data_IF_996233624152
#
_entry.id   IF_996233624152
#
_cell.length_a   1.000
_cell.length_b   1.000
_cell.length_c   1.000
_cell.angle_alpha   90.00
_cell.angle_beta   90.00
_cell.angle_gamma   90.00
#
_symmetry.space_group_name_H-M   'P 1'
#
loop_
_entity.id
_entity.type
_entity.pdbx_description
1 polymer ?
#
# COMPACT_ATOMS: atom_id res chain seq x y z
N UNK A 1 -10.78 -23.47 -6.88
CA UNK A 1 -11.47 -24.32 -7.76
C UNK A 1 -12.31 -23.96 -8.89
N UNK A 2 -12.21 -24.39 -10.50
CA UNK A 2 -12.38 -23.50 -11.70
C UNK A 2 -14.16 -23.70 -11.33
N UNK A 3 -14.67 -22.60 -11.10
CA UNK A 3 -16.09 -22.26 -11.32
C UNK A 3 -16.88 -23.50 -12.62
N UNK A 4 -17.81 -24.25 -12.37
CA UNK A 4 -18.14 -24.98 -13.49
C UNK A 4 -18.90 -23.60 -13.99
N UNK A 5 -18.84 -23.80 -15.67
CA UNK A 5 -19.48 -23.07 -16.56
C UNK A 5 -20.72 -23.92 -16.81
N UNK A 6 -22.15 -23.44 -17.86
CA UNK A 6 -22.78 -24.53 -18.30
C UNK A 6 -22.80 -23.90 -19.81
N UNK A 7 -22.23 -23.02 -19.75
CA UNK A 7 -22.10 -22.68 -21.02
C UNK A 7 -21.10 -22.95 -21.86
N UNK A 8 -20.91 -23.31 -23.47
CA UNK A 8 -20.13 -23.90 -24.33
C UNK A 8 -19.48 -22.51 -24.65
N UNK A 9 -17.90 -22.87 -24.69
CA UNK A 9 -16.88 -21.81 -25.18
C UNK A 9 -17.28 -21.40 -26.77
N UNK A 10 -17.32 -19.74 -27.25
CA UNK A 10 -17.47 -19.66 -28.60
C UNK A 10 -16.30 -20.22 -28.68
N UNK A 11 -16.59 -19.81 -30.81
CA UNK A 11 -15.55 -20.59 -31.48
C UNK A 11 -13.93 -19.55 -31.54
N UNK A 12 -13.91 -18.12 -31.19
CA UNK A 12 -12.87 -17.35 -31.48
C UNK A 12 -12.76 -17.48 -29.63
N UNK A 13 -12.93 -18.40 -28.97
CA UNK A 13 -12.34 -18.00 -27.35
C UNK A 13 -11.27 -17.86 -27.29
N UNK A 14 -10.35 -18.64 -27.86
CA UNK A 14 -8.61 -19.05 -28.01
C UNK A 14 -8.13 -17.47 -28.26
N UNK A 15 -8.52 -16.66 -29.73
CA UNK A 15 -8.13 -15.29 -29.83
C UNK A 15 -8.59 -14.22 -28.84
N UNK A 16 -9.58 -14.34 -28.08
CA UNK A 16 -10.19 -13.06 -27.13
C UNK A 16 -9.21 -13.22 -26.22
N UNK A 17 -8.75 -14.75 -25.78
CA UNK A 17 -7.77 -14.54 -24.55
C UNK A 17 -6.60 -14.01 -25.10
N UNK A 18 -6.20 -14.36 -26.01
CA UNK A 18 -5.05 -14.38 -26.82
C UNK A 18 -4.16 -12.66 -26.78
N UNK A 19 -5.45 -11.74 -26.74
CA UNK A 19 -5.19 -10.36 -26.58
C UNK A 19 -4.04 -10.00 -25.33
N UNK A 20 -2.96 -9.20 -26.16
CA UNK A 20 -1.78 -8.63 -25.06
C UNK A 20 -3.28 -7.83 -24.02
N UNK A 21 -2.35 -8.60 -22.42
CA UNK A 21 -3.01 -7.45 -21.46
C UNK A 21 -2.51 -5.21 -21.72
N UNK A 22 -3.39 -4.74 -21.18
CA UNK A 22 -2.82 -3.17 -21.39
C UNK A 22 -3.12 -2.90 -20.19
N UNK A 23 -1.90 -1.86 -19.35
CA UNK A 23 -1.78 -1.31 -17.92
C UNK A 23 -2.54 0.17 -17.95
N UNK A 24 -3.51 -0.25 -17.11
CA UNK A 24 -4.59 1.14 -17.12
C UNK A 24 -3.80 2.70 -16.38
N UNK A 25 -2.86 2.43 -15.83
CA UNK A 25 -2.08 3.20 -15.17
C UNK A 25 -0.73 3.35 -15.30
N UNK A 26 -0.01 3.53 -16.18
CA UNK A 26 1.38 3.08 -16.42
C UNK A 26 2.28 4.20 -15.32
N UNK A 27 3.01 3.59 -14.42
CA UNK A 27 3.66 4.01 -13.43
C UNK A 27 4.64 5.46 -13.56
N UNK A 28 5.11 5.74 -14.63
CA UNK A 28 5.94 6.41 -15.16
C UNK A 28 4.92 7.80 -15.66
N UNK A 29 3.55 7.57 -15.29
CA UNK A 29 2.45 8.85 -15.82
C UNK A 29 2.62 9.58 -14.53
N UNK A 30 3.10 8.94 -13.23
CA UNK A 30 3.00 9.83 -12.37
C UNK A 30 3.86 10.62 -12.05
N UNK A 31 3.31 11.91 -11.79
CA UNK A 31 5.31 13.01 -10.50
C UNK A 31 5.54 11.42 -9.86
N UNK A 32 7.06 11.65 -10.32
CA UNK A 32 8.02 10.73 -9.44
C UNK A 32 7.60 11.48 -8.15
N UNK A 33 8.12 10.92 -6.85
CA UNK A 33 8.50 11.54 -5.74
C UNK A 33 10.27 11.84 -5.81
N UNK A 34 10.76 12.77 -5.41
CA UNK A 34 12.03 12.84 -4.93
C UNK A 34 12.68 12.24 -3.53
N UNK A 35 12.87 10.94 -4.15
CA UNK A 35 13.20 9.99 -3.51
C UNK A 35 15.23 10.35 -2.59
N UNK A 36 15.33 11.24 -3.68
CA UNK A 36 17.10 11.74 -3.12
C UNK A 36 16.81 12.89 -2.34
N UNK A 37 15.86 13.79 -1.92
CA UNK A 37 15.56 14.61 -0.97
C UNK A 37 14.87 13.89 0.46
N UNK A 38 14.30 12.52 -0.16
CA UNK A 38 13.84 12.07 1.04
C UNK A 38 14.86 11.00 1.80
N UNK A 39 15.59 10.59 1.11
CA UNK A 39 16.98 9.77 1.57
C UNK A 39 17.87 10.51 2.30
N UNK A 40 18.29 11.79 1.68
CA UNK A 40 19.10 12.68 2.66
C UNK A 40 18.24 13.05 3.83
N UNK A 41 16.66 13.65 3.94
CA UNK A 41 16.57 13.93 5.23
C UNK A 41 16.68 12.81 5.87
N UNK A 42 16.03 11.77 5.62
CA UNK A 42 16.20 10.41 6.17
C UNK A 42 17.52 10.66 7.37
N UNK A 43 18.92 10.50 6.81
CA UNK A 43 20.58 10.85 7.55
C UNK A 43 19.86 11.71 8.48
N UNK A 44 18.93 12.71 8.84
CA UNK A 44 19.21 13.35 9.84
C UNK A 44 18.24 13.61 10.57
N UNK A 45 17.21 12.34 10.87
CA UNK A 45 15.84 12.51 11.87
C UNK A 45 16.62 12.23 12.92
N UNK A 46 15.65 12.93 14.07
CA UNK A 46 15.86 12.56 15.51
C UNK A 46 14.15 12.32 15.70
N UNK A 47 14.40 11.19 16.58
CA UNK A 47 13.34 10.37 16.80
C UNK A 47 12.67 11.58 17.81
N UNK A 48 11.08 11.69 17.59
CA UNK A 48 10.59 12.70 18.99
C UNK A 48 9.33 11.84 18.94
N UNK A 49 9.14 10.35 19.32
CA UNK A 49 7.86 9.81 19.47
C UNK A 49 8.16 8.05 19.30
N UNK A 50 7.33 7.71 20.19
CA UNK A 50 7.41 6.23 20.01
C UNK A 50 6.03 5.45 20.82
N UNK A 51 4.95 4.81 19.52
CA UNK A 51 3.80 4.27 20.03
C UNK A 51 4.38 2.52 19.61
N UNK A 52 4.02 1.85 21.26
CA UNK A 52 4.17 0.66 20.92
C UNK A 52 2.60 -0.09 20.89
N UNK A 53 2.47 -0.74 19.88
CA UNK A 53 1.36 -1.31 19.73
C UNK A 53 0.86 -2.96 19.70
N UNK A 54 0.11 -3.15 21.54
CA UNK A 54 -0.02 -4.76 21.85
C UNK A 54 0.06 -5.83 20.49
N UNK A 55 -0.05 -6.78 21.35
CA UNK A 55 -1.04 -7.91 19.83
C UNK A 55 -2.21 -8.02 20.11
N UNK A 56 -3.22 -7.82 18.86
CA UNK A 56 -4.16 -8.06 19.26
C UNK A 56 -4.95 -6.64 19.73
N UNK A 57 -4.28 -5.22 19.30
CA UNK A 57 -4.38 -4.09 19.85
C UNK A 57 -4.64 -3.31 18.58
N UNK A 58 -4.83 -2.05 18.84
CA UNK A 58 -4.62 -0.91 17.78
C UNK A 58 -4.44 0.40 18.87
N UNK A 59 -3.84 1.45 18.01
CA UNK A 59 -3.11 2.56 18.88
C UNK A 59 -3.37 3.06 17.49
N UNK A 60 -3.40 4.92 17.67
CA UNK A 60 -3.37 5.95 16.98
C UNK A 60 -2.49 6.57 17.27
N UNK A 61 -1.35 7.29 16.11
CA UNK A 61 -0.37 7.92 16.40
C UNK A 61 -0.65 9.27 15.26
N UNK A 62 -0.06 10.48 15.46
CA UNK A 62 -0.11 11.61 14.55
C UNK A 62 1.11 12.11 14.24
N UNK A 63 1.47 12.28 13.16
CA UNK A 63 2.78 12.41 12.08
C UNK A 63 2.27 13.78 11.41
N UNK A 64 2.86 14.85 11.76
CA UNK A 64 2.60 16.39 11.15
C UNK A 64 3.46 15.80 9.52
N UNK A 65 2.84 16.78 8.56
CA UNK A 65 2.97 16.78 7.21
C UNK A 65 5.00 17.07 7.34
N UNK A 66 5.74 16.61 6.48
CA UNK A 66 7.13 16.47 6.32
C UNK A 66 8.00 15.63 7.27
N UNK A 67 7.16 15.03 8.01
CA UNK A 67 7.62 14.09 9.31
C UNK A 67 8.01 12.69 8.76
N UNK A 68 8.40 11.67 9.18
CA UNK A 68 8.88 10.24 8.96
C UNK A 68 8.27 9.43 10.34
N UNK A 69 7.20 8.33 9.77
CA UNK A 69 6.91 7.06 10.94
C UNK A 69 7.60 6.36 9.95
N UNK A 70 8.11 4.94 10.71
CA UNK A 70 8.84 3.56 10.77
C UNK A 70 7.88 2.62 11.61
N UNK A 71 7.41 1.57 10.80
CA UNK A 71 6.78 0.45 11.73
C UNK A 71 8.02 -0.88 12.15
N UNK A 72 8.03 -1.04 12.53
CA UNK A 72 9.09 -2.19 13.26
C UNK A 72 8.15 -3.02 13.71
N UNK A 73 9.03 -4.53 13.29
CA UNK A 73 8.74 -5.82 14.08
C UNK A 73 9.77 -5.73 15.53
N UNK A 74 9.72 -6.03 16.32
CA UNK A 74 10.55 -6.09 17.58
C UNK A 74 10.15 -7.14 18.14
N UNK A 75 9.33 -7.71 18.47
CA UNK A 75 9.33 -9.35 19.03
C UNK A 75 9.44 -10.57 18.43
N UNK A 76 8.97 -10.59 17.42
CA UNK A 76 8.51 -11.64 16.25
C UNK A 76 7.73 -11.27 14.85
N UNK A 77 7.89 -12.53 14.24
CA UNK A 77 7.02 -11.91 12.68
C UNK A 77 5.60 -11.69 13.47
N UNK A 78 5.26 -10.54 13.02
CA UNK A 78 3.80 -9.96 12.93
C UNK A 78 3.44 -8.87 11.84
N UNK A 79 2.06 -9.18 11.46
CA UNK A 79 1.61 -8.55 10.15
C UNK A 79 0.51 -7.10 11.02
N UNK A 80 1.17 -6.36 10.06
CA UNK A 80 0.16 -5.00 10.88
C UNK A 80 -0.69 -4.14 9.79
N UNK A 81 -1.99 -4.13 9.86
CA UNK A 81 -3.19 -3.19 9.15
C UNK A 81 -3.21 -2.08 9.64
N UNK A 82 -2.51 -1.32 8.55
CA UNK A 82 -2.32 0.10 8.62
C UNK A 82 -3.39 1.15 7.78
N UNK A 83 -3.98 2.01 8.71
CA UNK A 83 -5.20 3.16 7.82
C UNK A 83 -4.63 4.50 8.33
N UNK A 84 -4.72 5.46 7.71
CA UNK A 84 -4.08 6.61 7.41
C UNK A 84 -5.28 7.56 7.10
N UNK A 85 -4.95 8.77 8.11
CA UNK A 85 -6.53 10.20 7.88
C UNK A 85 -5.63 11.23 7.64
N UNK A 86 -5.94 11.96 6.75
CA UNK A 86 -5.51 13.46 7.29
C UNK A 86 -5.68 14.51 8.33
N UNK A 87 -5.15 14.65 9.07
CA UNK A 87 -5.26 15.04 10.75
C UNK A 87 -6.39 16.14 10.82
N UNK A 88 -6.66 17.30 9.81
CA UNK A 88 -7.39 18.25 9.75
C UNK A 88 -8.82 17.93 9.15
N UNK A 89 -8.43 16.65 8.41
CA UNK A 89 -10.17 16.14 7.66
C UNK A 89 -10.63 14.73 7.58
N UNK A 90 -10.86 14.16 8.50
CA UNK A 90 -10.97 12.34 8.57
C UNK A 90 -11.86 11.87 7.68
N UNK A 91 -12.69 13.02 6.85
CA UNK A 91 -13.13 12.60 5.27
C UNK A 91 -12.45 12.09 4.53
N UNK A 92 -11.05 12.58 4.49
CA UNK A 92 -9.76 12.32 3.77
C UNK A 92 -9.48 11.18 4.31
N UNK A 93 -8.92 10.13 3.59
CA UNK A 93 -8.81 8.80 4.25
C UNK A 93 -7.44 7.82 2.86
N UNK A 94 -6.52 6.97 3.13
CA UNK A 94 -6.15 6.18 2.94
C UNK A 94 -7.10 5.22 1.57
N UNK A 95 -7.14 5.30 0.77
CA UNK A 95 -7.91 4.54 -0.42
C UNK A 95 -6.93 3.88 -0.92
N UNK A 96 -6.89 2.23 -0.91
CA UNK A 96 -6.31 1.14 -1.27
C UNK A 96 -6.38 0.57 -2.18
N UNK A 97 -7.79 0.61 -2.95
CA UNK A 97 -8.42 0.57 -4.30
C UNK A 97 -7.92 1.23 -5.02
N UNK A 98 -7.63 2.52 -5.24
CA UNK A 98 -6.85 3.69 -5.93
C UNK A 98 -5.25 3.90 -5.94
N UNK A 99 -4.62 3.26 -4.58
CA UNK A 99 -3.27 2.87 -4.70
C UNK A 99 -2.95 1.85 -5.09
N UNK A 100 -4.08 0.83 -5.50
CA UNK A 100 -3.29 -0.66 -6.32
C UNK A 100 -3.55 -0.61 -7.40
N UNK A 101 -4.47 0.46 -8.01
CA UNK A 101 -4.58 0.69 -9.39
C UNK A 101 -3.65 1.23 -9.84
N UNK A 102 -2.88 2.66 -9.26
CA UNK A 102 -2.11 3.22 -9.67
C UNK A 102 -0.69 2.61 -9.76
N UNK A 103 -0.44 1.63 -9.03
CA UNK A 103 1.10 0.74 -8.29
C UNK A 103 0.79 -0.60 -8.54
N UNK A 104 0.81 -1.22 -7.93
CA UNK A 104 0.26 -2.88 -8.07
C UNK A 104 -0.45 -3.64 -6.72
N UNK A 105 -1.00 -5.15 -6.87
CA UNK A 105 -1.28 -5.28 -5.67
C UNK A 105 -0.32 -5.20 -4.84
N UNK A 106 0.95 -4.86 -4.10
CA UNK A 106 1.81 -4.67 -2.83
C UNK A 106 2.37 -3.72 -3.39
N UNK A 107 2.90 -2.99 -2.61
CA UNK A 107 3.26 -1.49 -2.62
C UNK A 107 4.70 -1.35 -1.81
N UNK A 108 5.73 -0.33 -2.61
CA UNK A 108 7.37 -0.66 -2.15
C UNK A 108 7.38 1.00 -1.94
N UNK A 109 8.93 0.52 -1.94
CA UNK A 109 10.10 1.87 -2.05
C UNK A 109 9.77 2.77 -3.56
N UNK A 110 8.92 4.29 -2.97
CA UNK A 110 8.58 4.99 -4.02
C UNK A 110 7.16 5.32 -4.37
N UNK A 111 6.22 4.02 -4.00
CA UNK A 111 4.76 3.80 -3.73
C UNK A 111 4.48 4.66 -2.71
N UNK A 112 3.22 5.32 -3.20
CA UNK A 112 2.41 6.53 -2.65
C UNK A 112 1.24 5.78 -2.06
N UNK A 113 0.74 6.01 -1.02
CA UNK A 113 -0.49 5.77 0.01
C UNK A 113 -1.52 6.92 -0.49
N UNK A 114 -2.57 6.80 -1.49
CA UNK A 114 -3.44 7.69 -2.31
C UNK A 114 -4.63 7.74 -1.22
N UNK A 115 -4.65 8.94 -1.20
CA UNK A 115 -6.32 9.39 -0.54
C UNK A 115 -7.37 9.26 -1.32
N UNK A 116 -9.21 8.95 -0.27
CA UNK A 116 -9.81 8.93 -0.98
C UNK A 116 -10.43 9.96 -2.09
N UNK A 117 -11.34 10.12 -3.00
CA UNK A 117 -11.73 10.81 -3.53
C UNK A 117 -12.81 11.92 -2.63
N UNK A 118 -12.91 13.27 -3.03
CA UNK A 118 -12.14 13.67 -4.21
C UNK A 118 -11.09 14.46 -4.12
N UNK A 119 -10.56 13.87 -2.69
CA UNK A 119 -8.86 14.91 -2.64
C UNK A 119 -7.96 14.44 -3.22
N UNK A 120 -7.82 12.85 -3.53
CA UNK A 120 -7.16 12.31 -4.74
C UNK A 120 -5.58 12.37 -4.28
N UNK A 121 -4.64 12.40 -3.37
CA UNK A 121 -3.45 13.11 -3.42
C UNK A 121 -2.70 12.09 -2.35
N UNK A 122 -1.42 12.21 -2.68
CA UNK A 122 -0.44 11.30 -1.66
C UNK A 122 -0.49 11.67 0.01
N UNK A 123 -0.78 10.63 0.73
CA UNK A 123 -0.83 10.44 2.35
C UNK A 123 0.48 10.44 2.86
N UNK A 124 1.18 9.51 2.11
CA UNK A 124 2.24 9.34 2.47
C UNK A 124 3.27 8.24 1.04
N UNK A 125 4.35 8.42 1.40
CA UNK A 125 5.32 7.96 0.53
C UNK A 125 6.69 6.58 1.39
N UNK A 126 6.78 5.64 0.58
CA UNK A 126 7.30 4.92 1.22
C UNK A 126 8.71 4.93 1.07
N UNK A 127 9.44 5.27 1.65
CA UNK A 127 11.11 5.47 1.25
C UNK A 127 12.40 4.82 1.91
N UNK A 128 11.58 3.73 2.29
CA UNK A 128 12.52 2.55 2.64
C UNK A 128 12.00 1.06 3.27
N UNK A 129 12.30 0.12 2.82
CA UNK A 129 11.47 -1.14 3.02
C UNK A 129 12.54 -2.55 3.54
N UNK A 130 12.88 -2.66 4.14
CA UNK A 130 13.45 -4.06 4.80
C UNK A 130 13.57 -5.40 4.19
N UNK A 131 12.47 -5.39 3.55
CA UNK A 131 11.48 -6.82 3.19
C UNK A 131 11.69 -6.09 1.47
N UNK A 132 12.66 -4.98 0.89
CA UNK A 132 12.16 -4.84 -0.38
C UNK A 132 12.91 -5.49 -1.33
N UNK A 133 14.00 -7.08 -0.64
CA UNK A 133 14.34 -7.73 -1.48
C UNK A 133 13.90 -8.89 -2.13
N UNK A 134 12.21 -9.03 -1.07
CA UNK A 134 11.46 -10.45 -1.35
C UNK A 134 10.86 -10.27 -2.41
N UNK A 135 10.72 -9.11 -3.14
CA UNK A 135 10.05 -9.09 -4.97
C UNK A 135 8.50 -9.71 -5.16
N UNK A 136 8.73 -10.76 -6.01
CA UNK A 136 7.40 -11.73 -6.09
C UNK A 136 8.35 -12.98 -6.25
N UNK A 137 7.76 -13.71 -5.48
CA UNK A 137 7.47 -15.23 -5.59
C UNK A 137 6.89 -16.08 -6.39
N UNK A 138 7.45 -17.42 -6.71
CA UNK A 138 6.91 -18.01 -7.50
C UNK A 138 5.26 -18.32 -7.97
N UNK A 139 4.31 -18.20 -6.54
CA UNK A 139 3.24 -17.85 -6.60
C UNK A 139 2.53 -16.62 -7.13
N UNK A 140 3.60 -15.86 -7.17
CA UNK A 140 2.92 -14.30 -7.33
C UNK A 140 2.75 -13.56 -6.22
N UNK A 141 2.95 -14.33 -5.30
CA UNK A 141 2.55 -13.26 -3.48
C UNK A 141 3.79 -12.14 -3.60
N UNK A 142 3.69 -11.28 -2.87
CA UNK A 142 4.76 -10.06 -2.22
C UNK A 142 4.35 -10.00 -1.11
N UNK A 143 4.87 -8.98 -0.05
CA UNK A 143 4.71 -8.05 1.16
C UNK A 143 4.27 -6.53 1.13
N UNK A 144 3.52 -6.12 2.34
CA UNK A 144 2.65 -4.99 1.84
C UNK A 144 1.64 -4.90 1.07
N UNK A 145 0.47 -5.42 1.41
CA UNK A 145 -0.53 -5.60 0.16
C UNK A 145 -1.60 -4.56 0.50
N UNK A 146 -2.24 -4.04 -1.22
CA UNK A 146 -3.32 -2.99 -0.82
C UNK A 146 -4.71 -4.34 -1.38
N UNK A 147 -4.27 -5.42 -1.57
CA UNK A 147 -5.49 -6.27 -1.64
C UNK A 147 -6.56 -6.39 -1.05
N UNK A 148 -5.95 -6.61 0.18
CA UNK A 148 -6.80 -7.53 1.99
C UNK A 148 -8.05 -6.35 2.07
N UNK A 149 -8.94 -6.76 2.82
CA UNK A 149 -9.62 -6.13 3.87
C UNK A 149 -9.33 -6.32 4.70
N UNK A 150 -9.00 -5.28 5.83
CA UNK A 150 -8.75 -5.68 7.11
C UNK A 150 -9.92 -6.59 8.07
N UNK A 151 -9.38 -7.68 8.07
CA UNK A 151 -10.12 -8.57 9.17
C UNK A 151 -11.42 -8.63 10.48
N UNK A 152 -11.35 -7.16 10.72
CA UNK A 152 -12.14 -6.83 11.71
C UNK A 152 -13.03 -6.26 11.69
N UNK A 153 -14.18 -5.85 12.82
CA UNK A 153 -15.07 -4.73 12.69
C UNK A 153 -15.01 -3.41 13.22
N UNK A 154 -13.71 -3.17 13.84
CA UNK A 154 -12.78 -2.17 14.77
C UNK A 154 -11.76 -1.54 14.28
N UNK A 155 -11.60 -0.29 14.17
CA UNK A 155 -10.32 0.69 13.69
C UNK A 155 -9.14 0.09 13.99
N UNK A 156 -8.45 -0.71 12.86
CA UNK A 156 -6.94 -1.17 12.98
C UNK A 156 -6.11 -0.04 12.67
N UNK A 157 -5.04 0.43 13.80
CA UNK A 157 -3.53 1.22 13.33
C UNK A 157 -4.43 2.22 12.46
N UNK A 158 -4.14 3.70 13.37
CA UNK A 158 -4.08 5.09 12.88
C UNK A 158 -2.79 5.28 13.06
#
# INVERSE_FOLDING_TARGET
>A
MPKSSTMPAPSDAAERRAKPPVVVYPSETLPPPDLGLLEAARKTLTKVSETIVPPREARAFHVPQGHFFRIVSVDGPQVGDLKLWNAGDLSERFFSGKTRALHATHVGIGDRLWSTLPHLRPLATITHDTLGWYGWDEDGAAVHDVIGRAAIPIPTVC
#
